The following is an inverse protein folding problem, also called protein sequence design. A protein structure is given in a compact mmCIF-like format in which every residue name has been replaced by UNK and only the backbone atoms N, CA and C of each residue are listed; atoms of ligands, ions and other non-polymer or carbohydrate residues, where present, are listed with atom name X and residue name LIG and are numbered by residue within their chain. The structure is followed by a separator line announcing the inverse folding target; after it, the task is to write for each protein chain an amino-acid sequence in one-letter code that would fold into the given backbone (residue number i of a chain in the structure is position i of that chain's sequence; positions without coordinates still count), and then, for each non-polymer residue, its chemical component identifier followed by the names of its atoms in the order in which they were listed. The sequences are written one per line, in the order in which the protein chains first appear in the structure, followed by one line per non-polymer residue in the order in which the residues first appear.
data_IF_007392740906
#
_entry.id   IF_007392740906
#
_cell.length_a   1.000
_cell.length_b   1.000
_cell.length_c   1.000
_cell.angle_alpha   90.00
_cell.angle_beta   90.00
_cell.angle_gamma   90.00
#
_symmetry.space_group_name_H-M   'P 1'
#
loop_
_entity.id
_entity.type
_entity.pdbx_description
1 polymer ?
#
# COMPACT_ATOMS: atom_id res chain seq x y z
N UNK A 1 -0.15 -25.94 12.15
CA UNK A 1 0.73 -25.15 11.08
C UNK A 1 0.19 -23.75 11.36
N UNK A 2 0.20 -22.71 11.09
CA UNK A 2 -0.21 -21.48 11.35
C UNK A 2 0.76 -20.59 10.52
N UNK A 3 0.85 -18.99 10.47
CA UNK A 3 1.33 -18.18 9.27
C UNK A 3 1.00 -18.21 7.90
N UNK A 4 0.79 -19.57 7.52
CA UNK A 4 -0.05 -19.45 6.05
C UNK A 4 -1.03 -18.46 5.39
N UNK A 5 -0.50 -17.56 4.32
CA UNK A 5 -1.45 -17.03 3.67
C UNK A 5 -2.07 -17.75 2.52
N UNK A 6 -3.38 -17.64 2.51
CA UNK A 6 -4.16 -17.88 1.31
C UNK A 6 -4.11 -17.23 0.07
N UNK A 7 -3.57 -17.44 -1.25
CA UNK A 7 -3.65 -16.63 -2.24
C UNK A 7 -4.87 -17.30 -3.34
N UNK A 8 -5.77 -16.31 -3.71
CA UNK A 8 -6.43 -16.91 -5.16
C UNK A 8 -5.46 -16.40 -6.33
N UNK A 9 -5.54 -16.74 -7.19
CA UNK A 9 -4.46 -16.25 -8.76
C UNK A 9 -5.83 -16.45 -9.88
N UNK A 10 -5.61 -15.52 -10.78
CA UNK A 10 -6.26 -15.39 -12.14
C UNK A 10 -5.20 -14.72 -12.94
N UNK A 11 -4.73 -15.91 -14.21
CA UNK A 11 -3.98 -15.30 -15.08
C UNK A 11 -4.70 -15.10 -16.43
N UNK A 12 -4.68 -14.26 -16.92
CA UNK A 12 -5.72 -13.69 -18.23
C UNK A 12 -4.81 -14.50 -19.16
N UNK A 13 -6.10 -14.98 -20.19
CA UNK A 13 -5.53 -15.85 -21.66
C UNK A 13 -4.19 -15.21 -22.18
N UNK A 14 -4.44 -13.40 -22.49
CA UNK A 14 -3.79 -12.67 -23.02
C UNK A 14 -2.44 -12.42 -21.75
N UNK A 15 -1.23 -12.33 -21.56
CA UNK A 15 -0.56 -11.91 -20.38
C UNK A 15 0.03 -10.68 -21.06
N UNK A 16 -0.25 -9.46 -20.77
CA UNK A 16 0.42 -8.44 -21.32
C UNK A 16 1.24 -7.27 -20.89
N UNK A 17 1.38 -8.28 -19.33
CA UNK A 17 2.15 -7.18 -18.49
C UNK A 17 3.22 -8.05 -17.93
N UNK A 18 4.67 -7.27 -17.58
CA UNK A 18 5.83 -8.32 -17.44
C UNK A 18 5.87 -8.38 -16.03
N UNK A 19 4.88 -8.32 -14.92
CA UNK A 19 4.63 -8.26 -13.33
C UNK A 19 3.28 -8.66 -13.01
N UNK A 20 3.28 -10.13 -12.57
CA UNK A 20 1.84 -9.90 -11.28
C UNK A 20 1.54 -8.83 -10.93
N UNK A 21 0.31 -8.20 -10.61
CA UNK A 21 -0.22 -7.31 -9.54
C UNK A 21 -0.26 -8.47 -8.14
N UNK A 22 0.16 -8.50 -7.08
CA UNK A 22 -0.47 -9.17 -5.78
C UNK A 22 -1.34 -7.96 -4.59
N UNK A 23 -2.32 -8.51 -4.10
CA UNK A 23 -3.38 -6.88 -3.94
C UNK A 23 -3.47 -7.88 -2.64
N UNK A 24 -3.27 -6.79 -1.32
CA UNK A 24 -3.21 -7.27 -0.10
C UNK A 24 -4.18 -6.19 0.66
N UNK A 25 -4.90 -6.55 1.11
CA UNK A 25 -5.87 -5.88 1.58
C UNK A 25 -5.80 -4.96 3.30
N UNK A 26 -6.60 -3.93 3.77
CA UNK A 26 -6.25 -3.60 4.81
C UNK A 26 -7.05 -4.64 6.39
N UNK A 27 -6.79 -3.62 6.98
CA UNK A 27 -7.85 -4.17 7.94
C UNK A 27 -8.99 -4.09 8.27
N UNK A 28 -10.01 -5.11 9.50
CA UNK A 28 -11.22 -5.13 9.71
C UNK A 28 -12.07 -6.20 7.99
N UNK A 29 -11.06 -6.66 6.66
CA UNK A 29 -11.69 -6.98 5.43
C UNK A 29 -11.13 -8.17 5.29
N UNK A 30 -10.87 -8.87 4.10
CA UNK A 30 -10.50 -10.09 3.49
C UNK A 30 -10.25 -9.24 1.68
N UNK A 31 -9.45 -10.46 1.11
CA UNK A 31 -9.62 -9.85 -0.80
C UNK A 31 -10.89 -9.71 -1.28
N UNK A 32 -11.94 -10.28 -0.54
CA UNK A 32 -13.43 -10.28 -1.41
C UNK A 32 -13.58 -8.73 -2.02
N UNK A 33 -13.38 -7.78 -1.34
CA UNK A 33 -13.55 -6.41 -1.57
C UNK A 33 -12.96 -5.95 -2.72
N UNK A 34 -11.38 -6.50 -3.06
CA UNK A 34 -10.90 -6.11 -4.57
C UNK A 34 -11.42 -6.50 -5.03
N UNK A 35 -12.23 -8.09 -5.10
CA UNK A 35 -12.95 -8.53 -6.47
C UNK A 35 -14.84 -8.03 -6.46
N UNK A 36 -15.02 -7.26 -5.70
CA UNK A 36 -16.60 -6.68 -6.14
C UNK A 36 -16.64 -5.80 -5.35
N UNK A 37 -17.37 -4.33 -5.12
CA UNK A 37 -17.83 -3.80 -4.64
C UNK A 37 -19.38 -4.04 -3.94
N UNK A 38 -19.40 -3.19 -2.81
CA UNK A 38 -20.85 -4.17 -1.77
C UNK A 38 -21.90 -3.46 -2.67
N UNK A 39 -21.69 -2.64 -3.75
CA UNK A 39 -23.15 -2.56 -5.14
C UNK A 39 -23.29 -3.36 -6.46
N UNK A 40 -22.53 -4.48 -6.24
CA UNK A 40 -22.37 -5.34 -7.48
C UNK A 40 -21.14 -5.26 -8.54
N UNK A 41 -20.70 -3.77 -8.42
CA UNK A 41 -19.91 -3.38 -9.42
C UNK A 41 -18.25 -4.36 -9.64
N UNK A 42 -18.03 -3.86 -10.62
CA UNK A 42 -16.28 -4.77 -10.73
C UNK A 42 -15.19 -4.49 -9.73
N UNK A 43 -14.74 -4.98 -9.37
CA UNK A 43 -13.33 -4.63 -7.96
C UNK A 43 -12.26 -4.16 -8.65
N UNK A 44 -10.83 -3.98 -8.22
CA UNK A 44 -9.86 -3.68 -8.74
C UNK A 44 -8.70 -5.20 -9.65
N UNK A 45 -9.28 -6.24 -8.83
CA UNK A 45 -8.62 -7.41 -9.32
C UNK A 45 -9.37 -7.82 -10.47
N UNK A 46 -10.79 -7.70 -10.65
CA UNK A 46 -11.31 -7.85 -12.46
C UNK A 46 -10.66 -6.92 -13.34
N UNK A 47 -10.58 -5.69 -12.33
CA UNK A 47 -9.77 -4.60 -13.54
C UNK A 47 -8.53 -4.63 -14.31
N UNK A 48 -7.55 -5.32 -13.32
CA UNK A 48 -6.45 -5.88 -13.29
C UNK A 48 -6.47 -7.17 -14.42
N UNK A 49 -7.17 -7.78 -14.05
CA UNK A 49 -7.47 -9.18 -14.95
C UNK A 49 -7.54 -9.06 -16.49
N UNK A 50 -8.66 -8.04 -16.69
CA UNK A 50 -9.37 -7.40 -17.36
C UNK A 50 -8.40 -6.73 -18.74
N UNK A 51 -7.55 -6.20 -18.14
CA UNK A 51 -6.08 -5.34 -18.35
C UNK A 51 -4.79 -6.18 -18.91
N UNK A 52 -4.99 -7.60 -18.40
CA UNK A 52 -3.80 -8.05 -19.27
C UNK A 52 -2.87 -8.85 -17.87
N UNK A 53 -3.17 -8.47 -16.90
CA UNK A 53 -2.07 -8.01 -15.39
C UNK A 53 -2.47 -10.29 -15.15
N UNK A 54 -1.60 -10.74 -14.77
CA UNK A 54 -1.77 -11.48 -13.79
C UNK A 54 -2.21 -10.93 -12.45
N UNK A 55 -3.34 -11.80 -11.45
CA UNK A 55 -3.58 -11.16 -10.46
C UNK A 55 -4.11 -12.02 -8.88
N UNK A 56 -2.91 -11.68 -8.36
CA UNK A 56 -2.81 -12.40 -7.34
C UNK A 56 -3.74 -11.80 -5.73
N UNK A 57 -4.70 -11.80 -5.02
CA UNK A 57 -5.52 -11.73 -4.08
C UNK A 57 -5.34 -12.73 -2.90
N UNK A 58 -4.84 -12.08 -1.69
CA UNK A 58 -4.76 -12.60 -0.68
C UNK A 58 -5.46 -12.32 0.27
N UNK A 59 -5.91 -13.19 1.41
CA UNK A 59 -6.06 -12.99 2.99
C UNK A 59 -5.28 -12.71 3.74
N UNK A 60 -4.96 -12.21 4.23
CA UNK A 60 -3.58 -11.95 5.76
C UNK A 60 -3.32 -12.85 6.11
N UNK A 61 -2.11 -13.17 6.46
CA UNK A 61 -2.06 -14.28 7.70
C UNK A 61 -3.22 -14.27 9.43
N UNK A 62 -3.81 -15.43 9.73
CA UNK A 62 -4.78 -15.10 10.75
C UNK A 62 -6.01 -14.00 10.02
N UNK A 63 -6.24 -14.26 8.92
CA UNK A 63 -7.72 -13.75 8.37
C UNK A 63 -8.59 -14.70 7.42
N UNK A 64 -10.08 -14.43 7.10
CA UNK A 64 -10.73 -15.10 6.31
C UNK A 64 -9.96 -16.35 5.97
N UNK A 65 -9.51 -16.81 4.93
CA UNK A 65 -9.33 -18.07 4.18
C UNK A 65 -8.18 -18.33 4.55
N UNK A 66 -7.15 -17.43 5.57
CA UNK A 66 -5.93 -17.91 6.34
C UNK A 66 -6.65 -18.27 7.94
N UNK A 67 -6.11 -19.40 8.41
CA UNK A 67 -7.22 -19.27 9.49
C UNK A 67 -6.68 -18.97 10.36
N UNK A 68 -7.02 -18.02 11.45
CA UNK A 68 -7.45 -17.79 12.62
C UNK A 68 -6.75 -18.68 13.65
N UNK A 69 -5.66 -18.50 14.82
CA UNK A 69 -5.75 -19.75 15.88
C UNK A 69 -5.42 -18.73 16.98
N UNK A 70 -6.73 -18.54 17.93
CA UNK A 70 -6.36 -17.49 19.05
C UNK A 70 -5.20 -17.31 20.29
N UNK A 71 -5.13 -19.14 20.43
CA UNK A 71 -3.85 -19.91 21.74
C UNK A 71 -2.97 -18.99 20.59
N UNK A 72 -2.37 -18.84 19.50
CA UNK A 72 -1.06 -18.32 18.86
C UNK A 72 -0.94 -16.97 18.98
N UNK A 73 -2.07 -16.21 18.02
CA UNK A 73 -2.40 -14.77 17.64
C UNK A 73 -2.78 -13.68 19.11
N UNK A 74 -3.59 -14.37 20.10
CA UNK A 74 -4.13 -13.72 20.70
C UNK A 74 -5.29 -12.62 20.68
N UNK A 75 -5.78 -12.04 20.83
CA UNK A 75 -7.32 -10.69 21.17
C UNK A 75 -6.75 -10.38 19.43
N UNK A 76 -7.78 -10.63 19.04
CA UNK A 76 -8.72 -9.98 17.88
C UNK A 76 -8.71 -8.18 18.29
N UNK A 77 -9.08 -7.72 16.77
CA UNK A 77 -9.69 -6.41 16.66
C UNK A 77 -10.59 -6.18 15.52
N UNK A 78 -11.58 -5.41 15.73
CA UNK A 78 -12.74 -5.37 14.46
C UNK A 78 -13.23 -4.07 14.97
N UNK A 79 -13.98 -3.45 13.64
CA UNK A 79 -14.39 -2.20 13.47
C UNK A 79 -15.92 -2.41 13.76
N UNK A 80 -16.76 -1.02 14.99
CA UNK A 80 -18.05 -1.37 15.16
C UNK A 80 -18.75 -0.73 14.26
N UNK A 81 -20.20 -0.80 14.06
CA UNK A 81 -20.92 0.02 12.55
C UNK A 81 -20.95 1.46 12.79
N UNK A 82 -20.88 2.06 13.60
CA UNK A 82 -20.99 4.27 13.85
C UNK A 82 -19.01 4.55 13.70
N UNK A 83 -18.40 3.45 13.94
CA UNK A 83 -16.83 3.80 13.50
C UNK A 83 -16.52 3.91 11.92
N UNK A 84 -17.10 2.52 11.58
CA UNK A 84 -16.82 2.64 10.03
C UNK A 84 -17.56 3.18 9.14
N UNK A 85 -19.33 4.05 9.79
CA UNK A 85 -19.87 5.50 8.89
C UNK A 85 -18.81 6.28 9.24
N UNK A 86 -18.04 6.85 10.52
CA UNK A 86 -17.78 7.92 10.61
C UNK A 86 -16.24 8.24 9.89
N UNK A 87 -15.77 6.81 9.57
CA UNK A 87 -14.34 6.52 8.99
C UNK A 87 -14.18 7.04 7.47
N UNK A 88 -15.28 5.70 7.30
CA UNK A 88 -15.34 5.06 5.61
C UNK A 88 -16.66 5.78 4.63
N UNK A 89 -17.57 5.22 5.06
CA UNK A 89 -18.86 5.11 4.49
C UNK A 89 -19.84 6.95 4.62
N UNK A 90 -19.85 7.50 5.82
CA UNK A 90 -20.84 8.93 5.56
C UNK A 90 -19.86 9.97 6.52
N UNK A 91 -18.45 9.51 5.92
CA UNK A 91 -17.86 10.71 6.61
C UNK A 91 -17.91 12.23 6.53
N UNK A 92 -18.78 12.73 5.67
CA UNK A 92 -19.44 13.70 5.16
C UNK A 92 -20.36 14.05 6.16
N UNK A 93 -21.09 13.29 6.77
CA UNK A 93 -22.15 13.53 7.61
C UNK A 93 -21.55 13.75 9.17
N UNK A 94 -20.34 13.24 9.27
CA UNK A 94 -19.82 13.16 10.84
C UNK A 94 -18.36 14.37 10.65
N UNK A 95 -17.94 14.58 9.36
CA UNK A 95 -17.26 15.75 9.19
C UNK A 95 -15.63 16.14 10.66
N UNK A 96 -15.15 14.75 10.53
CA UNK A 96 -14.22 14.70 11.73
C UNK A 96 -13.23 15.43 11.32
N UNK A 97 -12.57 16.01 9.92
CA UNK A 97 -11.48 16.51 9.37
C UNK A 97 -12.14 16.69 8.64
N UNK A 98 -11.40 18.18 8.35
CA UNK A 98 -11.63 19.41 7.10
C UNK A 98 -12.15 19.08 6.05
N UNK A 99 -11.44 17.91 5.09
CA UNK A 99 -12.01 17.46 3.97
C UNK A 99 -13.13 15.81 3.84
N UNK A 100 -13.44 16.01 4.77
CA UNK A 100 -14.66 15.10 5.05
C UNK A 100 -15.86 15.49 4.14
N UNK A 101 -16.41 16.84 4.18
CA UNK A 101 -17.40 17.57 3.35
C UNK A 101 -17.59 16.51 1.93
N UNK A 102 -16.00 16.71 1.53
CA UNK A 102 -16.11 16.35 0.25
C UNK A 102 -16.67 15.08 -0.23
N UNK A 103 -16.99 13.85 0.58
CA UNK A 103 -17.27 12.48 0.25
C UNK A 103 -18.61 12.79 -0.46
N UNK A 104 -18.51 12.10 -1.96
CA UNK A 104 -19.19 12.20 -2.61
C UNK A 104 -19.65 10.62 -3.39
N UNK A 105 -18.32 10.11 -3.39
CA UNK A 105 -18.37 8.67 -4.00
C UNK A 105 -18.87 7.16 -3.43
N UNK A 106 -18.92 7.24 -2.25
CA UNK A 106 -19.66 5.83 -2.00
C UNK A 106 -21.25 5.78 -2.28
N UNK A 107 -21.28 4.21 -2.91
CA UNK A 107 -22.69 4.51 -3.56
C UNK A 107 -24.07 3.84 -2.29
N UNK A 108 -25.01 4.61 -2.37
CA UNK A 108 -25.87 4.95 -1.27
C UNK A 108 -25.56 5.93 -0.26
N UNK A 109 -26.32 5.76 1.01
CA UNK A 109 -26.01 6.85 1.89
C UNK A 109 -25.19 6.85 3.15
N UNK A 110 -24.65 5.28 2.82
CA UNK A 110 -23.11 4.96 3.43
C UNK A 110 -23.41 4.64 5.34
N UNK A 111 -25.21 5.10 5.57
CA UNK A 111 -25.53 4.52 6.55
C UNK A 111 -26.01 2.90 7.09
N UNK A 112 -26.05 2.87 8.29
CA UNK A 112 -26.81 1.50 8.65
C UNK A 112 -28.42 1.34 8.00
N UNK A 113 -28.56 0.25 7.64
CA UNK A 113 -29.76 0.58 6.82
C UNK A 113 -29.45 0.40 5.16
N UNK A 114 -28.64 0.90 4.88
CA UNK A 114 -28.54 1.44 3.29
C UNK A 114 -28.12 -0.32 2.70
N UNK A 115 -28.16 -0.39 1.65
CA UNK A 115 -27.83 -2.18 1.38
C UNK A 115 -26.12 -1.91 1.03
N UNK A 116 -25.54 -0.80 0.98
CA UNK A 116 -24.07 -0.85 0.24
C UNK A 116 -23.38 -0.92 1.51
N UNK A 117 -23.98 -0.24 2.62
CA UNK A 117 -23.42 0.00 4.18
C UNK A 117 -23.64 -1.66 4.72
N UNK A 118 -24.24 -2.04 4.43
CA UNK A 118 -25.04 -3.44 5.13
C UNK A 118 -23.59 -4.33 4.94
N UNK A 119 -24.29 -4.22 3.41
CA UNK A 119 -23.07 -5.33 2.70
C UNK A 119 -21.69 -5.26 3.13
N UNK A 120 -21.48 -4.10 3.08
CA UNK A 120 -19.60 -3.43 3.49
C UNK A 120 -19.37 -4.00 5.06
N UNK A 121 -20.69 -4.06 6.03
CA UNK A 121 -20.15 -4.08 6.94
C UNK A 121 -20.43 -5.86 7.61
N UNK A 122 -20.86 -6.08 6.45
CA UNK A 122 -21.25 -8.08 6.88
C UNK A 122 -20.53 -8.50 6.41
N UNK A 123 -19.19 -8.09 5.64
CA UNK A 123 -17.81 -8.36 4.76
C UNK A 123 -16.68 -8.10 6.14
N UNK A 124 -16.85 -7.02 7.04
CA UNK A 124 -16.13 -7.06 7.80
C UNK A 124 -15.83 -8.20 9.31
N UNK A 125 -14.23 -8.50 9.25
CA UNK A 125 -13.90 -9.60 9.79
C UNK A 125 -12.99 -9.54 10.76
N UNK A 126 -13.28 -10.09 11.89
CA UNK A 126 -12.05 -9.82 12.70
C UNK A 126 -10.42 -9.75 12.52
N UNK A 127 -9.25 -9.10 13.17
CA UNK A 127 -7.90 -9.65 12.85
C UNK A 127 -7.12 -10.29 14.11
N UNK A 128 -5.92 -9.94 13.94
CA UNK A 128 -4.74 -10.10 15.13
C UNK A 128 -4.93 -8.78 15.63
N UNK A 129 -4.73 -8.56 16.85
CA UNK A 129 -5.10 -7.32 17.34
C UNK A 129 -3.55 -6.53 17.18
N UNK A 130 -2.38 -7.54 17.16
CA UNK A 130 -0.88 -6.75 17.47
C UNK A 130 -0.18 -6.75 16.10
N UNK A 131 -0.18 -5.35 15.89
CA UNK A 131 0.44 -5.12 14.54
C UNK A 131 1.67 -5.60 14.27
N UNK A 132 2.63 -5.70 15.72
CA UNK A 132 4.06 -6.25 14.97
C UNK A 132 4.09 -8.03 14.51
N UNK A 133 2.58 -8.80 15.67
CA UNK A 133 3.02 -10.32 15.46
C UNK A 133 1.79 -10.09 13.95
N UNK A 134 1.33 -9.28 13.13
CA UNK A 134 0.48 -9.01 11.79
C UNK A 134 1.26 -9.16 11.01
N UNK A 135 2.67 -7.63 10.98
CA UNK A 135 3.31 -7.39 10.22
C UNK A 135 4.69 -8.38 10.13
N UNK A 136 5.34 -8.91 11.29
CA UNK A 136 5.91 -10.27 11.02
C UNK A 136 5.40 -11.45 10.29
N UNK A 137 4.13 -11.57 10.59
CA UNK A 137 3.97 -12.79 9.85
C UNK A 137 3.50 -12.86 8.21
N UNK A 138 3.21 -11.60 8.05
CA UNK A 138 2.98 -10.81 6.69
C UNK A 138 4.43 -10.74 5.59
N UNK A 139 5.41 -9.78 6.80
CA UNK A 139 6.80 -10.01 6.13
C UNK A 139 7.14 -11.37 5.30
N UNK A 140 6.78 -12.40 6.93
CA UNK A 140 7.11 -13.91 6.17
C UNK A 140 6.95 -14.73 5.21
N UNK A 141 5.20 -14.64 5.10
CA UNK A 141 4.08 -15.01 3.94
C UNK A 141 5.00 -14.27 2.51
N UNK A 142 4.38 -12.83 2.59
CA UNK A 142 5.06 -11.72 1.64
C UNK A 142 5.65 -12.50 0.88
N UNK A 143 6.75 -12.58 1.58
CA UNK A 143 8.65 -12.77 0.57
C UNK A 143 8.58 -14.06 0.23
N UNK A 144 7.58 -15.31 1.19
CA UNK A 144 7.26 -16.60 0.52
C UNK A 144 6.74 -16.49 -0.49
N UNK A 145 5.71 -15.73 -1.40
CA UNK A 145 4.68 -16.01 -2.50
C UNK A 145 5.64 -15.24 -3.25
N UNK A 146 6.45 -14.06 -3.25
CA UNK A 146 7.38 -13.62 -4.38
C UNK A 146 8.34 -14.75 -4.60
N UNK A 147 9.24 -15.22 -3.34
CA UNK A 147 9.77 -16.71 -3.84
C UNK A 147 9.48 -17.50 -4.67
N UNK A 148 8.33 -17.74 -4.51
CA UNK A 148 7.60 -19.26 -5.32
C UNK A 148 7.14 -18.69 -6.64
N UNK A 149 6.42 -16.92 -6.86
CA UNK A 149 5.50 -16.53 -8.16
C UNK A 149 6.71 -15.42 -9.14
N UNK A 150 8.32 -15.40 -8.77
CA UNK A 150 9.13 -14.30 -9.10
C UNK A 150 8.29 -12.97 -8.58
N UNK A 151 9.30 -11.87 -9.63
CA UNK A 151 9.38 -10.39 -9.53
C UNK A 151 7.82 -10.24 -9.40
N UNK A 152 7.18 -9.19 -8.68
CA UNK A 152 5.60 -8.87 -8.56
C UNK A 152 5.77 -7.16 -8.24
N UNK A 153 4.60 -6.87 -8.38
CA UNK A 153 3.96 -5.42 -7.95
C UNK A 153 3.32 -5.64 -6.60
N UNK A 154 3.66 -4.87 -5.54
CA UNK A 154 2.63 -5.26 -4.67
C UNK A 154 1.96 -3.95 -4.58
N UNK A 155 0.35 -4.29 -3.96
CA UNK A 155 -0.47 -3.16 -4.10
C UNK A 155 -0.52 -3.29 -2.74
N UNK A 156 -1.07 -2.40 -1.98
CA UNK A 156 -1.25 -2.91 -0.35
C UNK A 156 -2.33 -1.42 0.06
N UNK A 157 -3.52 -1.40 1.07
CA UNK A 157 -4.39 -0.62 1.45
C UNK A 157 -4.74 -0.38 3.48
N UNK A 158 -4.07 0.84 3.45
CA UNK A 158 -4.96 0.93 4.71
C UNK A 158 -4.10 0.36 5.94
N UNK A 159 -4.31 -0.62 6.68
CA UNK A 159 -3.18 -1.92 7.76
C UNK A 159 -2.52 -2.26 6.74
N UNK A 160 -2.21 -2.54 5.43
CA UNK A 160 -1.35 -3.65 5.36
C UNK A 160 -0.11 -2.43 4.32
N UNK A 161 -0.23 -1.43 4.28
CA UNK A 161 0.70 -0.60 4.02
C UNK A 161 2.50 -0.57 4.52
N UNK A 162 2.13 -0.85 5.63
CA UNK A 162 3.58 -1.16 6.09
C UNK A 162 4.10 -2.37 5.92
N UNK A 163 3.24 -3.48 5.25
CA UNK A 163 3.42 -4.61 4.54
C UNK A 163 4.33 -4.88 3.49
N UNK A 164 4.16 -4.26 2.45
CA UNK A 164 4.37 -3.34 1.47
C UNK A 164 6.44 -2.97 1.77
N UNK A 165 6.39 -2.27 2.44
CA UNK A 165 7.29 -1.55 3.12
C UNK A 165 8.46 -3.10 3.46
N UNK A 166 7.69 -4.11 4.28
CA UNK A 166 8.49 -5.03 4.61
C UNK A 166 8.77 -5.69 3.90
N UNK A 167 8.16 -6.49 2.98
CA UNK A 167 7.85 -7.32 2.07
C UNK A 167 9.13 -6.50 0.98
N UNK A 168 9.25 -5.89 0.62
CA UNK A 168 9.93 -5.04 -0.20
C UNK A 168 11.58 -5.12 0.60
N UNK A 169 11.78 -4.56 1.73
CA UNK A 169 13.08 -4.81 2.85
C UNK A 169 13.50 -6.05 2.59
N UNK A 170 12.73 -7.50 2.78
CA UNK A 170 12.88 -8.45 2.65
C UNK A 170 13.12 -9.24 1.57
N UNK A 171 12.57 -8.47 0.06
CA UNK A 171 12.79 -9.34 -1.11
C UNK A 171 12.90 -7.68 -2.37
N UNK A 172 14.08 -7.20 -2.29
CA UNK A 172 14.44 -5.91 -3.01
C UNK A 172 14.41 -6.20 -4.33
N UNK A 173 14.82 -6.93 -4.44
CA UNK A 173 15.29 -7.43 -6.39
C UNK A 173 13.68 -8.03 -6.78
N UNK A 174 12.80 -8.54 -6.06
CA UNK A 174 11.77 -9.35 -6.39
C UNK A 174 10.00 -8.25 -6.75
N UNK A 175 10.35 -6.85 -5.97
CA UNK A 175 9.12 -5.83 -5.56
C UNK A 175 9.70 -4.88 -7.13
N UNK A 176 8.86 -5.15 -7.53
CA UNK A 176 9.02 -4.13 -8.57
C UNK A 176 8.59 -3.01 -8.80
N UNK A 177 7.33 -2.66 -7.85
CA UNK A 177 6.35 -1.68 -7.73
C UNK A 177 5.93 -1.46 -6.88
N UNK A 178 5.44 -0.22 -6.13
CA UNK A 178 4.72 -0.41 -4.49
C UNK A 178 3.61 0.80 -5.17
N UNK A 179 2.47 -0.08 -4.97
CA UNK A 179 1.09 0.87 -5.24
C UNK A 179 0.77 1.07 -3.85
N UNK A 180 0.62 2.05 -2.98
CA UNK A 180 0.95 2.09 -1.53
C UNK A 180 -1.01 3.39 -1.46
N UNK A 181 -1.67 2.35 -1.66
CA UNK A 181 -3.25 3.67 -0.86
C UNK A 181 -3.34 3.62 0.45
N UNK A 182 -2.86 4.60 0.64
CA UNK A 182 -3.71 5.02 2.19
C UNK A 182 -2.83 4.45 3.30
N UNK A 183 -1.70 4.36 3.15
CA UNK A 183 -0.96 3.11 3.75
C UNK A 183 -1.00 3.88 5.33
N UNK A 184 -1.03 2.21 6.45
CA UNK A 184 -1.23 3.23 7.95
C UNK A 184 0.21 4.27 7.98
N UNK A 185 -0.37 5.09 8.66
CA UNK A 185 0.47 6.00 9.10
C UNK A 185 -0.06 7.51 9.86
N UNK A 186 0.71 8.45 10.09
CA UNK A 186 2.02 8.78 9.79
C UNK A 186 2.72 7.93 10.43
N UNK A 187 4.43 8.85 10.37
CA UNK A 187 5.11 8.06 10.72
C UNK A 187 5.24 7.96 12.13
N UNK A 188 5.90 7.16 13.04
CA UNK A 188 5.71 6.56 14.81
C UNK A 188 4.45 6.84 15.61
N UNK A 189 3.59 8.33 15.36
CA UNK A 189 2.47 8.24 15.80
C UNK A 189 1.19 8.09 15.62
N UNK A 190 0.16 7.51 15.79
CA UNK A 190 -1.22 7.57 15.16
C UNK A 190 -1.81 8.82 15.06
N UNK A 191 -2.67 9.47 14.23
CA UNK A 191 -3.63 10.85 14.25
C UNK A 191 -5.18 10.40 14.70
N UNK A 192 -5.48 10.86 15.84
CA UNK A 192 -7.08 10.98 16.23
C UNK A 192 -7.71 12.63 15.64
N UNK A 193 -9.31 11.80 14.89
CA UNK A 193 -9.51 12.80 14.29
C UNK A 193 -10.41 13.21 14.85
N UNK A 194 -10.55 14.87 16.15
CA UNK A 194 -11.02 15.36 16.48
C UNK A 194 -12.83 15.80 16.17
N UNK A 195 -12.82 16.07 14.68
CA UNK A 195 -13.61 17.77 14.56
C UNK A 195 -13.03 18.56 14.87
N UNK A 196 -13.92 19.64 14.28
CA UNK A 196 -13.98 20.86 14.60
C UNK A 196 -13.56 21.54 15.54
N UNK A 197 -13.70 22.78 16.34
CA UNK A 197 -12.47 23.34 15.90
C UNK A 197 -10.75 22.56 15.52
N UNK A 198 -10.50 21.62 16.37
CA UNK A 198 -9.06 21.38 16.83
C UNK A 198 -8.49 20.29 15.75
N UNK A 199 -9.21 19.68 14.96
CA UNK A 199 -9.40 18.60 14.12
C UNK A 199 -8.27 17.26 14.09
N UNK A 200 -7.53 17.49 15.26
CA UNK A 200 -5.96 16.71 15.27
C UNK A 200 -5.72 16.11 16.55
N UNK A 201 -5.40 15.49 17.21
CA UNK A 201 -4.36 15.06 18.09
C UNK A 201 -3.48 13.68 17.95
N UNK A 202 -2.56 14.05 18.72
CA UNK A 202 -1.79 12.66 18.67
C UNK A 202 -2.50 11.63 19.07
N UNK A 203 -2.01 10.58 18.71
CA UNK A 203 -2.26 9.17 19.21
C UNK A 203 -1.54 8.39 19.90
N UNK A 204 -1.39 6.89 19.65
CA UNK A 204 -0.07 6.21 20.04
C UNK A 204 0.52 6.09 19.38
N UNK A 205 1.51 5.34 19.96
CA UNK A 205 3.30 5.11 19.31
C UNK A 205 3.24 3.39 18.65
N UNK A 206 2.66 3.69 17.11
CA UNK A 206 2.41 2.89 16.69
C UNK A 206 3.29 1.99 15.77
N UNK A 207 4.17 2.64 15.28
CA UNK A 207 5.14 2.59 14.61
C UNK A 207 6.70 2.87 15.02
N UNK A 208 7.01 2.56 16.19
CA UNK A 208 8.52 2.88 16.38
C UNK A 208 9.44 2.78 15.68
N UNK A 209 9.36 1.96 14.50
CA UNK A 209 10.44 1.83 13.35
C UNK A 209 9.99 2.70 12.28
N UNK A 210 9.42 4.04 12.80
CA UNK A 210 9.18 4.93 11.66
C UNK A 210 8.02 4.78 11.09
N UNK A 211 8.26 3.89 9.97
CA UNK A 211 7.04 3.48 9.26
C UNK A 211 6.78 1.81 9.46
N UNK A 212 7.03 1.11 10.16
CA UNK A 212 6.66 -0.29 10.40
C UNK A 212 6.59 -0.35 12.16
N UNK A 213 6.07 -1.11 12.36
CA UNK A 213 5.79 -1.45 13.80
C UNK A 213 7.14 -2.37 13.74
N UNK A 214 7.72 -3.00 13.27
CA UNK A 214 8.67 -4.11 13.56
C UNK A 214 10.11 -3.38 12.63
N UNK A 215 11.50 -4.59 12.64
CA UNK A 215 12.52 -3.67 12.58
C UNK A 215 12.37 -3.60 10.92
N UNK A 216 13.10 -2.83 10.21
CA UNK A 216 13.25 -2.77 8.49
C UNK A 216 14.57 -2.32 8.48
N UNK A 217 15.33 -2.42 7.19
CA UNK A 217 17.02 -2.81 7.19
C UNK A 217 17.57 -0.73 6.99
N UNK A 218 17.91 -0.40 8.22
CA UNK A 218 18.24 0.72 8.60
C UNK A 218 19.75 0.80 7.93
N UNK A 219 20.55 2.27 7.49
CA UNK A 219 21.88 2.57 7.29
C UNK A 219 22.01 4.28 7.89
N UNK A 220 22.93 4.51 8.53
CA UNK A 220 23.48 3.19 9.69
C UNK A 220 22.28 2.71 9.85
N UNK A 221 22.96 1.17 10.98
CA UNK A 221 22.26 0.19 11.13
C UNK A 221 21.75 0.54 12.40
N UNK A 222 20.36 0.25 12.81
CA UNK A 222 19.04 0.71 14.00
C UNK A 222 18.77 -0.92 14.41
N UNK A 223 19.71 -0.97 15.54
CA UNK A 223 19.04 -1.99 16.44
C UNK A 223 17.48 -2.12 17.25
N UNK A 224 17.56 -0.92 17.44
CA UNK A 224 16.69 -0.72 18.73
C UNK A 224 16.02 0.63 18.36
N UNK A 225 14.47 0.58 18.76
CA UNK A 225 13.91 1.32 18.06
C UNK A 225 13.87 3.21 18.17
N UNK A 226 14.36 3.22 19.82
CA UNK A 226 14.89 4.20 20.42
C UNK A 226 16.16 5.20 19.83
N UNK A 227 16.50 4.36 18.79
CA UNK A 227 17.96 5.01 17.87
C UNK A 227 17.42 5.71 16.97
N UNK A 228 16.00 5.50 16.26
CA UNK A 228 15.51 6.45 15.61
C UNK A 228 14.59 7.56 16.27
N UNK A 229 15.39 8.60 16.69
CA UNK A 229 15.46 9.95 17.28
C UNK A 229 14.63 10.47 16.17
N UNK A 230 13.55 11.36 16.38
CA UNK A 230 12.55 12.10 16.21
C UNK A 230 11.83 13.62 16.24
N UNK A 231 11.89 14.73 15.45
CA UNK A 231 11.02 16.00 15.64
C UNK A 231 9.99 16.43 14.97
N UNK A 232 9.23 16.74 15.83
CA UNK A 232 7.66 17.14 14.89
C UNK A 232 8.46 18.45 14.66
N UNK A 233 7.87 18.69 13.03
CA UNK A 233 7.97 20.35 12.44
C UNK A 233 6.76 20.93 12.90
N UNK A 234 8.05 22.46 12.74
CA UNK A 234 7.45 23.54 13.72
C UNK A 234 5.98 23.77 13.39
N UNK A 235 5.55 24.15 11.92
CA UNK A 235 4.06 24.13 10.96
C UNK A 235 3.77 23.15 10.37
N UNK A 236 2.71 23.18 10.02
CA UNK A 236 1.94 22.17 8.99
C UNK A 236 2.41 22.84 7.65
N UNK A 237 2.41 21.78 7.07
CA UNK A 237 2.39 22.28 5.28
C UNK A 237 1.26 22.85 4.94
N UNK A 238 0.43 22.48 5.45
CA UNK A 238 -0.95 23.38 5.11
C UNK A 238 -1.82 23.81 6.48
N UNK A 239 -3.03 24.40 6.81
CA UNK A 239 -4.16 24.33 7.65
C UNK A 239 -4.98 23.50 7.74
N UNK A 240 -4.86 22.85 6.77
CA UNK A 240 -6.06 21.27 6.68
C UNK A 240 -5.14 19.89 7.16
N UNK A 241 -4.30 20.26 7.45
CA UNK A 241 -3.20 18.61 7.49
C UNK A 241 -1.99 18.88 8.72
N UNK A 242 -1.83 17.82 9.40
CA UNK A 242 -0.85 17.47 10.63
C UNK A 242 0.64 18.07 10.39
N UNK A 243 1.34 18.69 11.45
CA UNK A 243 2.76 18.45 11.54
C UNK A 243 3.54 17.40 11.21
N UNK A 244 4.23 17.15 10.42
CA UNK A 244 4.83 16.40 10.10
C UNK A 244 6.24 15.44 11.35
N UNK A 245 6.08 14.46 11.75
CA UNK A 245 7.29 13.60 12.70
C UNK A 245 8.36 13.24 11.73
N UNK A 246 9.15 13.51 11.66
CA UNK A 246 10.53 12.86 10.69
C UNK A 246 12.00 12.72 11.54
N UNK A 247 12.90 12.18 11.05
CA UNK A 247 13.83 11.73 11.86
C UNK A 247 14.96 13.22 12.07
N UNK A 248 15.55 12.84 13.16
CA UNK A 248 16.36 14.06 13.31
C UNK A 248 17.99 14.05 12.77
N UNK A 249 18.31 14.44 12.00
CA UNK A 249 19.40 14.92 10.89
C UNK A 249 20.83 14.35 11.71
N UNK A 250 21.67 13.46 11.28
CA UNK A 250 21.37 13.14 10.05
C UNK A 250 20.36 11.94 10.35
N UNK A 251 19.65 11.61 8.99
CA UNK A 251 18.54 10.87 8.70
C UNK A 251 18.96 9.18 8.52
N UNK A 252 18.88 8.06 9.31
CA UNK A 252 18.73 6.98 8.68
C UNK A 252 18.34 6.04 7.39
N UNK A 253 18.86 5.98 6.86
CA UNK A 253 18.60 5.79 5.65
C UNK A 253 18.03 4.43 5.21
N UNK A 254 17.11 3.48 4.44
CA UNK A 254 16.43 2.78 4.38
C UNK A 254 16.85 2.71 2.45
N UNK A 255 17.84 1.52 2.59
CA UNK A 255 18.73 0.96 1.51
C UNK A 255 17.89 -0.24 0.76
N UNK A 256 17.50 -0.59 1.23
CA UNK A 256 16.85 -2.22 0.52
C UNK A 256 15.37 -0.89 -0.24
N UNK A 257 14.67 -0.50 -0.10
CA UNK A 257 13.84 0.41 -0.49
C UNK A 257 14.18 1.38 -1.74
N UNK A 258 15.63 1.60 -1.76
CA UNK A 258 15.94 2.85 -2.86
C UNK A 258 15.73 1.99 -4.42
N UNK A 259 15.54 2.86 -4.93
CA UNK A 259 15.49 2.39 -6.59
C UNK A 259 14.37 1.77 -6.89
N UNK A 260 13.17 1.08 -5.74
CA UNK A 260 12.10 0.96 -6.45
C UNK A 260 10.85 1.69 -6.62
N UNK A 261 10.06 1.92 -7.53
CA UNK A 261 8.92 2.78 -8.33
C UNK A 261 8.17 2.70 -7.24
N UNK A 262 7.94 3.49 -6.54
CA UNK A 262 6.76 3.59 -4.90
C UNK A 262 5.63 5.29 -5.31
N UNK A 263 4.61 4.43 -5.42
CA UNK A 263 3.26 6.04 -5.54
C UNK A 263 2.60 5.25 -4.47
N UNK A 264 2.50 7.07 -3.17
CA UNK A 264 1.45 6.98 -2.63
C UNK A 264 0.41 7.54 -2.36
N UNK A 265 -0.95 7.07 -2.23
CA UNK A 265 -2.09 7.65 -3.17
C UNK A 265 -2.80 7.95 -2.02
N UNK A 266 -3.26 9.27 -1.65
CA UNK A 266 -4.47 10.10 -1.19
C UNK A 266 -5.58 10.34 -1.50
N UNK A 267 -6.78 10.19 -0.94
CA UNK A 267 -8.20 10.23 -1.26
C UNK A 267 -8.56 11.85 -0.71
N UNK A 268 -9.01 12.54 -1.75
CA UNK A 268 -9.48 13.59 -1.18
C UNK A 268 -10.07 13.73 0.44
N UNK A 269 -11.43 13.01 0.22
CA UNK A 269 -11.88 13.01 1.32
C UNK A 269 -11.91 12.04 2.53
N UNK A 270 -10.75 10.88 2.80
CA UNK A 270 -9.88 10.56 3.52
C UNK A 270 -9.71 11.04 4.40
N UNK A 271 -9.92 10.42 5.41
CA UNK A 271 -8.98 10.71 6.74
C UNK A 271 -7.29 11.01 6.64
N UNK A 272 -7.08 10.29 5.72
CA UNK A 272 -5.78 10.17 5.03
C UNK A 272 -5.04 11.43 4.52
N UNK A 273 -5.96 12.54 4.02
CA UNK A 273 -5.64 13.45 3.36
C UNK A 273 -5.03 14.68 4.25
N UNK A 274 -5.11 13.83 5.85
CA UNK A 274 -4.38 14.90 6.61
C UNK A 274 -3.16 14.60 7.47
N UNK A 275 -2.23 13.72 6.69
CA UNK A 275 -1.62 13.23 6.79
C UNK A 275 -0.15 12.08 6.04
N UNK A 276 -1.25 11.70 5.28
CA UNK A 276 -0.31 10.87 4.18
C UNK A 276 1.23 11.76 3.64
N UNK A 277 1.15 12.97 3.21
CA UNK A 277 2.50 13.83 3.12
C UNK A 277 3.35 13.14 4.35
N UNK A 278 3.41 13.33 5.00
CA UNK A 278 4.40 12.68 6.26
C UNK A 278 4.65 11.53 6.20
N UNK A 279 4.13 10.38 5.53
CA UNK A 279 4.92 9.55 5.17
C UNK A 279 5.82 9.90 3.88
N UNK A 280 4.99 10.30 3.14
CA UNK A 280 6.10 10.31 1.51
C UNK A 280 7.47 11.26 2.28
N UNK A 281 7.32 12.05 3.37
CA UNK A 281 8.51 12.85 3.63
C UNK A 281 9.35 12.08 4.27
N UNK A 282 9.18 11.39 4.92
CA UNK A 282 9.74 10.26 5.62
C UNK A 282 10.83 9.54 4.89
N UNK A 283 9.88 8.82 3.81
CA UNK A 283 10.72 7.94 3.05
C UNK A 283 11.56 8.83 1.89
N UNK A 284 11.19 9.74 1.60
CA UNK A 284 12.18 10.91 1.04
C UNK A 284 13.43 11.42 1.80
N UNK A 285 13.58 11.65 3.33
CA UNK A 285 14.60 11.73 4.40
C UNK A 285 15.14 10.54 4.30
N UNK A 286 14.70 9.20 4.61
CA UNK A 286 15.06 8.20 4.29
C UNK A 286 15.83 7.63 2.93
N UNK A 287 16.13 8.92 2.05
CA UNK A 287 16.83 8.21 0.33
C UNK A 287 15.68 7.69 -0.36
N UNK A 288 14.57 7.61 -0.21
CA UNK A 288 13.62 6.11 -1.06
C UNK A 288 12.53 7.35 -1.96
N UNK A 289 13.34 7.47 -3.08
CA UNK A 289 12.16 8.10 -4.15
C UNK A 289 10.94 7.49 -3.98
N UNK A 290 10.07 8.72 -3.79
CA UNK A 290 8.60 8.18 -3.90
C UNK A 290 7.66 9.15 -4.74
N UNK A 291 6.42 8.84 -4.75
CA UNK A 291 5.32 9.75 -5.68
C UNK A 291 4.58 10.35 -4.96
N UNK A 292 4.50 11.23 -4.62
CA UNK A 292 3.17 11.34 -3.51
C UNK A 292 1.67 11.72 -4.29
N UNK A 293 0.71 11.20 -4.27
CA UNK A 293 -0.68 11.61 -5.39
C UNK A 293 -2.09 11.48 -4.26
N UNK A 294 -1.99 13.30 -4.56
CA UNK A 294 -3.25 13.22 -3.74
C UNK A 294 -4.32 12.81 -4.96
N UNK A 295 -5.45 11.97 -5.58
CA UNK A 295 -6.47 11.79 -6.26
C UNK A 295 -6.74 13.16 -7.02
N UNK A 296 -7.34 14.36 -6.32
CA UNK A 296 -7.67 15.62 -6.69
C UNK A 296 -7.11 15.77 -7.71
N UNK A 297 -5.53 15.96 -7.86
CA UNK A 297 -4.22 16.74 -8.49
C UNK A 297 -3.81 15.59 -9.73
N UNK A 298 -5.05 14.55 -9.89
CA UNK A 298 -5.00 13.94 -11.09
C UNK A 298 -6.41 13.83 -11.61
N UNK A 299 -7.12 14.93 -11.35
CA UNK A 299 -9.06 14.47 -11.14
C UNK A 299 -9.57 14.06 -10.76
N UNK A 300 -9.26 13.10 -9.78
CA UNK A 300 -10.13 12.23 -9.23
C UNK A 300 -10.64 12.50 -8.15
N UNK A 301 -11.53 13.15 -7.72
CA UNK A 301 -12.47 13.63 -6.87
C UNK A 301 -13.70 13.20 -5.90
N UNK A 302 -13.71 13.49 -5.01
CA UNK A 302 -14.69 12.80 -3.99
C UNK A 302 -14.62 11.67 -3.16
N UNK A 303 -13.95 10.82 -3.79
CA UNK A 303 -13.10 9.87 -2.94
C UNK A 303 -12.83 9.87 -1.47
N UNK A 304 -13.49 8.84 -0.70
CA UNK A 304 -12.95 8.13 0.88
C UNK A 304 -12.27 7.25 0.73
N UNK A 305 -11.41 6.96 2.17
CA UNK A 305 -10.64 5.78 2.19
C UNK A 305 -11.00 4.77 1.79
N UNK A 306 -12.24 4.42 1.71
CA UNK A 306 -12.35 2.81 0.83
C UNK A 306 -12.76 2.75 -0.83
N UNK A 307 -11.93 3.54 -1.19
CA UNK A 307 -12.18 4.08 -2.83
C UNK A 307 -12.18 2.81 -4.04
N UNK A 308 -11.55 1.72 -3.47
CA UNK A 308 -11.84 0.74 -4.30
C UNK A 308 -13.55 0.00 -4.25
N UNK A 309 -14.29 0.86 -3.41
CA UNK A 309 -15.42 0.29 -3.44
C UNK A 309 -16.83 1.50 -3.71
N UNK A 310 -16.03 2.43 -4.32
CA UNK A 310 -16.91 3.54 -4.12
C UNK A 310 -16.71 3.88 -5.94
N UNK A 311 -17.74 4.73 -6.28
CA UNK A 311 -18.63 4.63 -7.82
C UNK A 311 -17.67 4.91 -8.86
N UNK A 312 -16.24 5.69 -8.32
CA UNK A 312 -15.25 5.52 -9.43
C UNK A 312 -14.22 4.89 -9.06
N UNK A 313 -14.19 3.52 -8.13
CA UNK A 313 -13.04 3.09 -8.25
C UNK A 313 -11.87 2.19 -9.46
N UNK A 314 -12.72 2.41 -10.68
CA UNK A 314 -12.03 1.80 -12.16
C UNK A 314 -11.36 3.15 -12.62
N UNK A 315 -11.79 4.70 -12.16
CA UNK A 315 -10.93 5.42 -12.60
C UNK A 315 -9.57 5.37 -12.05
N UNK A 316 -9.56 5.18 -10.81
CA UNK A 316 -8.73 5.11 -9.97
C UNK A 316 -7.36 3.62 -10.22
N UNK A 317 -8.27 2.37 -10.88
CA UNK A 317 -7.59 1.18 -11.03
C UNK A 317 -6.84 1.85 -12.54
N UNK A 318 -7.29 2.86 -13.55
CA UNK A 318 -7.22 3.15 -14.95
C UNK A 318 -5.64 3.84 -14.45
N UNK A 319 -5.76 4.58 -13.37
CA UNK A 319 -4.61 5.92 -12.98
C UNK A 319 -3.74 4.65 -12.78
N UNK A 320 -3.70 3.76 -11.82
CA UNK A 320 -2.44 3.03 -10.91
C UNK A 320 -2.12 1.96 -12.17
N UNK A 321 -3.11 1.25 -13.19
CA UNK A 321 -2.21 0.90 -13.99
C UNK A 321 -1.26 1.79 -15.06
N UNK A 322 -1.43 2.92 -15.27
CA UNK A 322 -0.81 4.05 -16.10
C UNK A 322 0.63 4.32 -15.61
N UNK A 323 -0.14 4.57 -13.98
CA UNK A 323 1.17 4.82 -13.27
C UNK A 323 2.22 3.58 -13.76
N UNK A 324 1.91 2.56 -13.27
CA UNK A 324 2.68 1.23 -13.49
C UNK A 324 3.60 0.92 -14.77
N UNK A 325 2.68 1.69 -16.06
CA UNK A 325 3.44 0.89 -17.26
C UNK A 325 4.53 2.19 -17.57
N UNK A 326 4.41 3.45 -17.15
CA UNK A 326 5.31 4.83 -16.90
C UNK A 326 6.42 4.33 -16.21
N UNK A 327 6.49 3.97 -14.61
CA UNK A 327 7.40 3.85 -13.70
C UNK A 327 7.85 2.67 -13.62
N UNK A 328 7.29 1.56 -13.47
CA UNK A 328 7.84 -0.08 -13.59
C UNK A 328 8.37 -0.52 -14.69
N UNK A 329 7.33 -0.83 -15.72
CA UNK A 329 7.48 -1.52 -17.01
C UNK A 329 8.47 -0.88 -18.15
N UNK A 330 8.51 0.64 -17.95
CA UNK A 330 9.23 1.26 -19.06
C UNK A 330 11.03 1.11 -18.60
N UNK A 331 11.03 0.92 -17.16
CA UNK A 331 12.47 1.04 -16.65
C UNK A 331 12.77 -0.78 -17.00
N UNK A 332 11.56 -1.32 -17.40
CA UNK A 332 12.04 -3.40 -17.33
C UNK A 332 12.56 -3.30 -18.86
N UNK A 333 11.74 -2.61 -19.61
CA UNK A 333 12.37 -2.66 -20.91
C UNK A 333 13.49 -2.19 -21.51
N UNK A 334 13.79 -0.53 -20.65
CA UNK A 334 15.26 0.00 -21.08
C UNK A 334 16.45 -0.99 -20.51
N UNK A 335 16.27 -1.78 -19.37
CA UNK A 335 17.03 -2.86 -18.90
C UNK A 335 17.10 -4.26 -19.67
N UNK A 336 16.16 -4.16 -20.27
CA UNK A 336 16.00 -5.48 -21.19
C UNK A 336 17.19 -4.65 -22.51
N UNK A 337 17.02 -3.87 -23.16
CA UNK A 337 17.35 -2.82 -24.30
C UNK A 337 19.02 -3.02 -23.93
N UNK A 338 19.72 -2.49 -22.91
CA UNK A 338 20.86 -2.19 -22.59
C UNK A 338 21.61 -3.64 -22.25
N UNK A 339 21.05 -4.55 -21.66
CA UNK A 339 21.60 -5.74 -21.75
C UNK A 339 21.66 -6.61 -23.29
N UNK A 340 20.92 -6.44 -24.15
CA UNK A 340 20.71 -6.93 -25.75
C UNK A 340 21.54 -5.80 -26.35
N UNK A 341 22.62 -4.78 -26.17
CA UNK A 341 23.62 -4.09 -26.72
C UNK A 341 24.59 -4.64 -26.07
N UNK A 342 25.08 -5.24 -25.02
CA UNK A 342 26.36 -5.51 -24.72
C UNK A 342 26.70 -6.93 -25.17
N UNK A 343 25.65 -7.86 -25.01
CA UNK A 343 26.06 -9.59 -25.77
C UNK A 343 26.18 -9.35 -27.61
N UNK A 344 26.14 -8.05 -28.38
CA UNK A 344 26.25 -7.94 -30.15
C UNK A 344 27.91 -7.54 -29.96
N UNK A 345 28.45 -7.20 -29.24
CA UNK A 345 30.06 -6.50 -29.29
C UNK A 345 31.01 -7.51 -29.32
N UNK A 346 30.90 -9.21 -28.80
CA UNK A 346 32.42 -10.02 -28.83
C UNK A 346 31.96 -11.18 -30.07
N UNK A 347 32.04 -11.29 -31.11
CA UNK A 347 31.97 -11.71 -32.27
C UNK A 347 32.55 -11.76 -33.18
N UNK A 348 33.87 -12.60 -33.59
CA UNK A 348 34.75 -12.94 -34.66
C UNK A 348 35.65 -11.55 -35.62
N UNK A 349 36.75 -11.51 -35.63
CA UNK A 349 37.56 -11.26 -36.12
C UNK A 349 38.69 -12.50 -36.06
N UNK A 350 38.53 -13.72 -36.94
CA UNK A 350 38.98 -14.84 -37.01
C UNK A 350 40.50 -14.14 -37.70
N UNK A 351 41.65 -14.55 -38.06
CA UNK A 351 42.78 -14.37 -38.81
C UNK A 351 42.57 -14.30 -40.12
N UNK A 352 42.72 -14.23 -40.97
CA UNK A 352 43.36 -14.57 -42.69
C UNK A 352 44.84 -14.92 -42.30
N UNK A 353 45.04 -16.24 -42.63
CA UNK A 353 46.51 -16.72 -42.84
C UNK A 353 46.92 -16.16 -44.21
N UNK A 354 48.39 -15.56 -43.95
CA UNK A 354 49.41 -15.96 -45.32
C UNK A 354 49.48 -17.15 -45.67
N UNK A 355 49.25 -17.54 -47.33
CA UNK A 355 50.27 -18.52 -47.79
C UNK A 355 50.48 -18.21 -49.32
N UNK A 356 51.78 -18.06 -49.75
CA UNK A 356 52.20 -18.32 -50.97
C UNK A 356 51.89 -19.34 -51.35
N UNK A 357 52.29 -19.71 -52.68
CA UNK A 357 53.24 -19.64 -53.53
C UNK A 357 52.57 -18.83 -54.74
#
# INVERSE_FOLDING_TARGET
MVDQMYVEYQIPKEVKHPYPVVLIHGGGLTGTYMMGTPDNRPGWSTFFLANGYAVYVVDQTGRGKSAYHADIYGPTTRGNATGLQQRFTAVQLYNLWPQAHLHTQWPGSGLMGDLSFDQFYASEVPGIASAATQQSTMRAAGAALLDRIGPAIVLTHSQSGPYGWLIADARPTLVKGLLQVEPSGPPFYDVVQLGAPTWFADGNLSRPWGIAAIPLTYSPAVSDPAQLAFVQEATADKPDVVRCRLQTAPAHQLPTLQGIPIVIIASQASYHASYDHCTSKYLTQAGVENTFVRLESVGITGNGHMMMLEKNNLDISAFMAQWLRENVERRAKGEKGEKGKGEKGKGDKGKKGKKGD
#
